data_IF_801637610321
#
_entry.id   IF_801637610321
#
_cell.length_a   1.000
_cell.length_b   1.000
_cell.length_c   1.000
_cell.angle_alpha   90.00
_cell.angle_beta   90.00
_cell.angle_gamma   90.00
#
_symmetry.space_group_name_H-M   'P 1'
#
loop_
_entity.id
_entity.type
_entity.pdbx_description
1 polymer ?
#
# COMPACT_ATOMS: atom_id res chain seq x y z
N UNK A 1 -20.95 3.80 -1.05
CA UNK A 1 -22.43 3.09 -1.15
C UNK A 1 -21.80 2.36 0.31
N UNK A 2 -22.40 2.44 1.76
CA UNK A 2 -21.95 1.62 3.03
C UNK A 2 -23.05 0.71 3.26
N UNK A 3 -22.86 -0.61 3.37
CA UNK A 3 -23.62 -1.65 3.20
C UNK A 3 -23.88 -1.95 4.76
N UNK A 4 -25.27 -2.28 5.51
CA UNK A 4 -25.22 -2.53 6.72
C UNK A 4 -25.62 -4.30 6.42
N UNK A 5 -24.15 -4.61 7.09
CA UNK A 5 -24.06 -5.99 6.84
C UNK A 5 -24.69 -7.02 8.28
N UNK A 6 -24.95 -5.47 9.33
CA UNK A 6 -25.90 -6.45 10.84
C UNK A 6 -27.16 -6.82 9.98
N UNK A 7 -27.96 -5.83 9.49
CA UNK A 7 -28.90 -5.59 8.66
C UNK A 7 -29.04 -7.06 8.20
N UNK A 8 -28.22 -6.96 7.01
CA UNK A 8 -28.32 -7.95 6.17
C UNK A 8 -27.99 -9.50 6.53
N UNK A 9 -27.54 -9.54 7.36
CA UNK A 9 -27.36 -10.93 8.32
C UNK A 9 -28.37 -11.66 8.95
N UNK A 10 -29.44 -10.61 9.54
CA UNK A 10 -30.76 -10.42 10.16
C UNK A 10 -31.30 -10.93 9.37
N UNK A 11 -31.39 -10.68 8.28
CA UNK A 11 -32.72 -10.97 7.02
C UNK A 11 -32.13 -12.64 6.32
N UNK A 12 -30.93 -12.71 6.00
CA UNK A 12 -30.30 -14.13 5.66
C UNK A 12 -30.52 -14.85 6.96
N UNK A 13 -30.38 -14.49 8.40
CA UNK A 13 -30.70 -16.04 9.21
C UNK A 13 -32.14 -16.11 9.71
N UNK A 14 -32.90 -15.39 9.05
CA UNK A 14 -34.54 -15.36 9.27
C UNK A 14 -35.05 -16.14 7.60
N UNK A 15 -34.60 -15.96 6.79
CA UNK A 15 -34.90 -16.39 5.52
C UNK A 15 -34.63 -17.92 5.66
N UNK A 16 -35.38 -18.53 4.55
CA UNK A 16 -35.08 -19.73 4.12
C UNK A 16 -33.91 -20.53 3.62
N UNK A 17 -32.69 -21.49 4.94
CA UNK A 17 -31.62 -21.77 4.57
C UNK A 17 -31.41 -22.44 2.80
N UNK A 18 -30.59 -21.98 2.23
CA UNK A 18 -30.37 -23.01 0.70
C UNK A 18 -29.66 -24.12 1.29
N UNK A 19 -29.13 -24.75 0.22
CA UNK A 19 -29.23 -24.44 -0.97
C UNK A 19 -30.55 -24.32 -1.73
N UNK A 20 -30.62 -23.33 -2.61
CA UNK A 20 -31.80 -23.09 -3.65
C UNK A 20 -31.69 -23.55 -4.76
N UNK A 21 -32.23 -24.04 -5.18
CA UNK A 21 -32.23 -24.68 -7.17
C UNK A 21 -33.66 -23.64 -7.59
N UNK A 22 -33.25 -24.17 -8.77
CA UNK A 22 -34.54 -23.17 -9.90
C UNK A 22 -34.78 -24.43 -11.10
N UNK A 23 -35.70 -24.32 -11.44
CA UNK A 23 -36.21 -25.07 -12.63
C UNK A 23 -37.50 -24.31 -13.54
N UNK A 24 -37.34 -23.97 -14.55
CA UNK A 24 -38.69 -23.19 -15.13
C UNK A 24 -38.57 -22.10 -14.43
N UNK A 25 -37.78 -21.19 -14.39
CA UNK A 25 -37.96 -20.03 -13.99
C UNK A 25 -38.72 -19.78 -12.22
N UNK A 26 -38.93 -21.11 -11.58
CA UNK A 26 -39.35 -21.52 -10.38
C UNK A 26 -38.06 -21.67 -9.06
N UNK A 27 -37.98 -21.07 -8.26
CA UNK A 27 -36.75 -21.28 -7.17
C UNK A 27 -37.47 -22.47 -5.83
N UNK A 28 -36.56 -23.02 -5.68
CA UNK A 28 -37.04 -23.68 -4.91
C UNK A 28 -36.25 -24.83 -3.79
N UNK A 29 -36.40 -25.42 -2.59
CA UNK A 29 -35.38 -25.90 -2.14
C UNK A 29 -35.72 -27.43 -1.95
N UNK A 30 -35.13 -28.42 -1.24
CA UNK A 30 -35.73 -29.79 -1.07
C UNK A 30 -35.53 -29.20 0.59
N UNK A 31 -36.69 -29.90 1.40
CA UNK A 31 -36.31 -30.01 2.73
C UNK A 31 -35.53 -30.98 3.81
N UNK A 32 -35.20 -31.28 4.95
CA UNK A 32 -34.41 -32.32 5.41
C UNK A 32 -35.14 -33.90 5.13
N UNK A 33 -36.48 -34.01 4.98
CA UNK A 33 -37.18 -34.88 4.86
C UNK A 33 -37.20 -35.33 3.72
N UNK A 34 -36.89 -34.73 2.51
CA UNK A 34 -36.73 -34.66 0.71
C UNK A 34 -37.62 -34.07 0.06
N UNK A 35 -38.24 -33.54 0.68
CA UNK A 35 -39.86 -32.79 0.20
C UNK A 35 -39.51 -31.59 -1.00
N UNK A 36 -39.54 -31.23 -2.34
CA UNK A 36 -39.70 -29.97 -2.45
C UNK A 36 -40.16 -29.54 -2.12
N UNK A 37 -39.99 -27.74 -1.40
CA UNK A 37 -40.53 -27.07 -1.74
C UNK A 37 -40.68 -25.56 -2.25
N UNK A 38 -41.18 -25.00 -3.14
CA UNK A 38 -40.80 -23.60 -4.02
C UNK A 38 -41.29 -22.50 -2.91
N UNK A 39 -40.44 -21.85 -3.50
CA UNK A 39 -39.89 -20.32 -2.50
C UNK A 39 -40.76 -19.36 -3.14
N UNK A 40 -40.13 -18.91 -4.40
CA UNK A 40 -40.87 -18.24 -5.47
C UNK A 40 -41.37 -18.57 -7.02
N UNK A 41 -42.19 -17.84 -7.48
CA UNK A 41 -42.85 -18.21 -8.54
C UNK A 41 -41.71 -16.55 -9.39
N UNK A 42 -40.55 -16.50 -10.62
CA UNK A 42 -39.90 -15.26 -10.99
C UNK A 42 -40.66 -15.10 -12.22
N UNK A 43 -41.72 -14.65 -12.21
CA UNK A 43 -42.20 -13.84 -13.55
C UNK A 43 -41.30 -12.59 -14.41
N UNK A 44 -41.42 -13.43 -15.53
CA UNK A 44 -40.97 -12.75 -16.83
C UNK A 44 -41.20 -10.89 -17.04
N UNK A 45 -40.43 -10.08 -16.81
CA UNK A 45 -40.47 -8.88 -17.62
C UNK A 45 -40.92 -8.45 -18.92
N UNK A 46 -41.52 -7.79 -19.39
CA UNK A 46 -41.90 -7.57 -20.59
C UNK A 46 -40.76 -7.58 -21.73
N UNK A 47 -40.05 -6.36 -21.28
CA UNK A 47 -38.46 -6.14 -22.08
C UNK A 47 -37.27 -7.19 -21.76
N UNK A 48 -37.60 -8.22 -21.08
CA UNK A 48 -36.35 -8.70 -20.41
C UNK A 48 -36.41 -10.39 -21.15
N UNK A 49 -35.43 -10.42 -21.79
CA UNK A 49 -35.01 -12.02 -22.68
C UNK A 49 -35.32 -13.21 -22.26
N UNK A 50 -35.99 -14.30 -22.35
CA UNK A 50 -36.11 -15.82 -21.34
C UNK A 50 -34.63 -15.96 -21.30
N UNK A 51 -33.59 -15.65 -21.48
CA UNK A 51 -32.11 -15.92 -21.23
C UNK A 51 -31.58 -14.96 -20.05
N UNK A 52 -32.49 -14.09 -20.27
CA UNK A 52 -31.72 -13.15 -19.42
C UNK A 52 -32.61 -13.48 -18.04
N UNK A 53 -33.88 -13.92 -18.06
CA UNK A 53 -34.64 -14.67 -17.18
C UNK A 53 -33.85 -15.20 -16.58
N UNK A 54 -33.65 -16.47 -17.23
CA UNK A 54 -33.28 -17.81 -16.43
C UNK A 54 -32.25 -17.02 -15.58
N UNK A 55 -30.94 -15.91 -15.90
CA UNK A 55 -29.62 -16.22 -15.74
C UNK A 55 -30.30 -14.76 -14.07
N UNK A 56 -30.96 -14.29 -14.46
CA UNK A 56 -31.53 -13.44 -12.91
C UNK A 56 -32.16 -14.15 -12.13
N UNK A 57 -32.88 -15.53 -12.42
CA UNK A 57 -33.17 -16.28 -11.24
C UNK A 57 -32.18 -17.39 -10.85
N UNK A 58 -31.26 -17.81 -12.16
CA UNK A 58 -29.89 -18.40 -11.51
C UNK A 58 -29.22 -17.95 -10.47
N UNK A 59 -29.37 -16.30 -10.42
CA UNK A 59 -28.32 -15.76 -9.74
C UNK A 59 -29.06 -15.48 -8.40
N UNK A 60 -30.54 -15.18 -8.10
CA UNK A 60 -31.03 -15.16 -6.54
C UNK A 60 -31.56 -16.52 -6.21
N UNK A 61 -31.06 -17.53 -7.29
CA UNK A 61 -30.81 -18.91 -6.33
C UNK A 61 -29.59 -19.08 -5.77
N UNK A 62 -28.61 -18.28 -6.58
CA UNK A 62 -27.61 -18.65 -5.92
C UNK A 62 -26.59 -18.06 -4.98
N UNK A 63 -27.64 -16.42 -4.71
CA UNK A 63 -27.55 -15.92 -4.12
C UNK A 63 -28.58 -16.01 -2.73
N UNK A 64 -28.79 -17.22 -2.66
CA UNK A 64 -29.24 -17.58 -1.39
C UNK A 64 -29.15 -17.20 0.03
N UNK A 65 -29.76 -17.21 1.68
CA UNK A 65 -29.06 -16.77 2.41
C UNK A 65 -28.12 -17.70 2.99
N UNK A 66 -27.94 -18.53 2.59
CA UNK A 66 -26.63 -19.60 3.27
C UNK A 66 -25.23 -19.18 2.54
N UNK A 67 -25.18 -18.91 1.52
CA UNK A 67 -24.23 -18.26 0.36
C UNK A 67 -23.71 -16.79 1.03
N UNK A 68 -25.02 -16.01 1.30
CA UNK A 68 -24.74 -14.34 1.74
C UNK A 68 -24.04 -14.51 3.21
N UNK A 69 -24.81 -15.72 4.08
CA UNK A 69 -24.34 -15.84 5.36
C UNK A 69 -22.97 -15.99 5.29
N UNK A 70 -22.28 -16.90 4.39
CA UNK A 70 -20.85 -17.91 4.40
C UNK A 70 -19.93 -16.55 3.57
N UNK A 71 -20.34 -15.83 2.84
CA UNK A 71 -19.69 -14.97 2.36
C UNK A 71 -19.86 -13.21 3.19
N UNK A 72 -20.54 -12.90 4.17
CA UNK A 72 -20.41 -12.54 5.48
C UNK A 72 -19.35 -12.71 6.10
N UNK A 73 -19.29 -14.34 6.67
CA UNK A 73 -18.17 -14.54 7.77
C UNK A 73 -17.04 -14.96 6.75
N UNK A 74 -16.72 -15.21 5.92
CA UNK A 74 -15.53 -14.49 5.45
C UNK A 74 -15.38 -13.06 5.47
N UNK A 75 -15.97 -11.96 5.50
CA UNK A 75 -15.49 -10.68 5.36
C UNK A 75 -14.82 -10.85 6.69
N UNK A 76 -15.84 -11.06 7.46
CA UNK A 76 -15.17 -10.98 9.12
C UNK A 76 -13.40 -11.95 9.37
N UNK A 77 -13.69 -12.82 8.82
CA UNK A 77 -12.93 -13.59 8.84
C UNK A 77 -11.23 -12.56 8.06
N UNK A 78 -11.73 -12.09 7.09
CA UNK A 78 -10.91 -11.47 6.34
C UNK A 78 -10.46 -10.03 6.84
N UNK A 79 -11.27 -9.17 7.64
CA UNK A 79 -11.02 -8.46 8.33
C UNK A 79 -10.04 -8.37 9.69
N UNK A 80 -10.35 -9.58 10.15
CA UNK A 80 -9.31 -10.12 11.94
C UNK A 80 -7.87 -10.03 11.28
N UNK A 81 -7.82 -11.10 9.98
CA UNK A 81 -6.59 -10.52 9.45
C UNK A 81 -5.70 -9.80 8.72
N UNK A 82 -6.80 -9.05 8.30
CA UNK A 82 -6.14 -7.60 7.81
C UNK A 82 -5.68 -6.87 9.18
N UNK A 83 -6.43 -6.51 10.06
CA UNK A 83 -6.24 -6.25 11.34
C UNK A 83 -5.16 -6.83 11.99
N UNK A 84 -4.79 -8.39 12.05
CA UNK A 84 -3.67 -9.09 13.20
C UNK A 84 -2.87 -8.51 12.41
N UNK A 85 -2.71 -8.85 10.79
CA UNK A 85 -1.59 -8.37 9.37
C UNK A 85 -0.51 -7.24 10.08
N UNK A 86 -1.46 -5.86 9.97
CA UNK A 86 -1.63 -4.41 10.46
C UNK A 86 -0.86 -4.54 11.57
N UNK A 87 -1.32 -5.37 12.72
CA UNK A 87 -0.50 -5.42 14.13
C UNK A 87 0.64 -5.49 14.00
N UNK A 88 1.32 -7.15 13.58
CA UNK A 88 2.30 -7.49 13.23
C UNK A 88 2.98 -6.48 12.24
N UNK A 89 2.71 -5.68 11.54
CA UNK A 89 3.42 -5.12 10.66
C UNK A 89 4.38 -3.40 11.52
N UNK A 90 3.23 -3.40 12.26
CA UNK A 90 3.68 -2.36 13.55
C UNK A 90 4.75 -2.91 13.98
N UNK A 91 4.58 -3.52 15.00
CA UNK A 91 5.42 -4.56 15.59
C UNK A 91 6.81 -4.82 15.44
N UNK A 92 6.82 -4.37 14.02
CA UNK A 92 8.05 -5.03 13.03
C UNK A 92 8.51 -3.56 12.66
N UNK A 93 8.11 -2.36 12.48
CA UNK A 93 8.15 -1.57 12.55
C UNK A 93 9.05 -0.63 13.66
N UNK A 94 8.46 -0.64 14.72
CA UNK A 94 9.08 -0.47 16.00
C UNK A 94 10.41 -1.41 16.82
N UNK A 95 10.34 -2.31 16.29
CA UNK A 95 11.27 -3.54 16.76
C UNK A 95 12.72 -2.85 15.48
N UNK A 96 12.35 -2.69 14.18
CA UNK A 96 13.19 -2.10 13.51
C UNK A 96 13.82 -0.75 13.76
N UNK A 97 13.02 0.28 14.24
CA UNK A 97 13.36 1.01 15.07
C UNK A 97 14.33 1.13 16.01
N UNK A 98 14.00 0.18 16.52
CA UNK A 98 14.67 0.25 18.04
C UNK A 98 16.52 -0.16 17.44
N UNK A 99 16.19 -1.50 16.55
CA UNK A 99 17.06 -1.72 15.78
C UNK A 99 18.30 -0.84 15.15
N UNK A 100 17.86 0.35 14.88
CA UNK A 100 18.20 1.17 14.17
C UNK A 100 18.96 2.33 15.15
N UNK A 101 18.47 2.23 15.99
CA UNK A 101 19.03 3.18 17.39
C UNK A 101 20.01 2.40 18.32
N UNK A 102 20.26 1.42 18.38
CA UNK A 102 21.04 0.21 19.00
C UNK A 102 22.34 0.78 18.30
N UNK A 103 22.26 0.14 16.61
CA UNK A 103 22.85 0.45 15.81
C UNK A 103 23.77 1.58 15.85
N UNK A 104 23.17 2.75 15.54
CA UNK A 104 22.93 4.34 15.44
C UNK A 104 24.45 4.28 16.84
N UNK A 105 23.57 4.11 18.33
CA UNK A 105 24.35 4.02 19.30
C UNK A 105 25.45 3.19 19.57
N UNK A 106 26.05 1.60 18.49
CA UNK A 106 27.50 1.41 18.66
C UNK A 106 27.83 1.95 17.60
N UNK A 107 27.81 2.35 16.43
CA UNK A 107 28.31 3.22 15.47
C UNK A 107 29.43 4.01 16.35
N UNK A 108 28.19 5.40 16.92
CA UNK A 108 28.92 6.39 17.65
C UNK A 108 30.40 5.95 18.42
N UNK A 109 29.77 4.43 19.81
CA UNK A 109 30.90 4.13 20.14
C UNK A 109 32.18 3.61 19.42
N UNK A 110 31.94 2.79 18.75
CA UNK A 110 33.47 2.83 17.72
C UNK A 110 33.84 3.79 17.13
N UNK A 111 33.37 4.73 16.77
CA UNK A 111 33.92 6.12 16.35
C UNK A 111 34.95 6.74 16.94
N UNK A 112 34.10 6.70 18.70
CA UNK A 112 34.74 7.18 19.47
C UNK A 112 35.91 6.39 20.51
N UNK A 113 36.26 5.25 20.20
CA UNK A 113 36.95 4.02 20.55
C UNK A 113 37.95 4.41 19.39
N UNK A 114 37.77 4.35 17.55
CA UNK A 114 38.60 4.94 17.03
C UNK A 114 39.49 6.17 17.27
N UNK A 115 38.86 6.94 17.67
CA UNK A 115 38.99 8.62 18.27
C UNK A 115 40.00 8.41 19.54
N UNK A 116 39.83 7.66 20.28
CA UNK A 116 40.75 7.05 21.63
C UNK A 116 42.23 5.91 20.92
N UNK A 117 42.13 5.55 19.85
CA UNK A 117 42.89 4.63 19.64
C UNK A 117 44.13 5.20 18.67
N UNK A 118 44.00 6.10 17.53
CA UNK A 118 44.29 7.19 16.64
C UNK A 118 44.66 7.92 17.71
N UNK A 119 44.67 8.83 18.68
CA UNK A 119 45.44 9.35 20.23
C UNK A 119 46.40 8.17 20.49
N UNK A 120 46.09 7.32 21.00
CA UNK A 120 47.50 6.35 21.27
C UNK A 120 48.34 6.09 20.40
N UNK A 121 47.69 5.65 19.36
CA UNK A 121 48.76 5.70 18.38
C UNK A 121 49.75 7.04 17.75
N UNK A 122 49.35 7.71 17.94
CA UNK A 122 49.68 9.16 17.91
C UNK A 122 50.82 9.46 18.85
N UNK A 123 50.50 8.82 20.42
CA UNK A 123 51.42 8.90 21.29
C UNK A 123 52.79 7.64 21.39
N UNK A 124 52.47 6.68 20.55
CA UNK A 124 53.35 5.80 20.56
C UNK A 124 54.21 5.99 19.47
N UNK A 125 53.89 6.46 18.31
CA UNK A 125 54.68 6.98 17.16
C UNK A 125 55.99 7.96 17.75
N UNK A 126 55.43 8.88 18.58
CA UNK A 126 56.61 9.66 19.38
C UNK A 126 57.50 9.46 20.49
N UNK A 127 56.94 8.58 20.79
CA UNK A 127 57.82 7.46 22.07
C UNK A 127 58.41 6.15 21.91
N UNK A 128 58.34 5.16 21.09
CA UNK A 128 58.48 4.19 20.39
C UNK A 128 59.26 4.22 19.31
N UNK A 129 60.76 3.64 19.23
CA UNK A 129 61.58 3.39 18.01
C UNK A 129 61.23 2.41 16.96
N UNK A 130 61.18 2.28 16.01
CA UNK A 130 60.22 1.47 15.09
C UNK A 130 59.44 0.94 15.28
N UNK A 131 58.44 1.86 16.04
CA UNK A 131 57.21 1.68 15.52
C UNK A 131 56.13 1.15 14.31
N UNK A 132 56.59 1.35 13.88
CA UNK A 132 56.33 1.42 11.81
C UNK A 132 57.00 0.16 11.68
N UNK A 133 57.74 -0.66 12.46
CA UNK A 133 58.15 -1.62 11.73
C UNK A 133 57.94 -3.08 12.70
N UNK A 134 56.86 -2.91 13.48
CA UNK A 134 56.15 -3.64 13.88
C UNK A 134 55.11 -4.56 13.06
N UNK A 135 55.04 -5.78 12.89
CA UNK A 135 53.78 -6.01 12.24
C UNK A 135 52.40 -6.56 12.20
N UNK A 136 52.52 -6.61 14.07
CA UNK A 136 51.48 -6.37 14.73
C UNK A 136 50.59 -5.03 14.63
N UNK A 137 51.55 -4.26 14.73
CA UNK A 137 50.92 -2.49 14.77
C UNK A 137 50.56 -2.02 13.36
N UNK A 138 51.68 -2.70 12.29
CA UNK A 138 50.93 -2.35 10.85
C UNK A 138 49.26 -2.71 10.56
N UNK A 139 49.32 -4.11 11.38
CA UNK A 139 47.88 -4.38 11.19
C UNK A 139 46.78 -4.30 12.06
N UNK A 140 47.22 -3.88 12.85
CA UNK A 140 46.43 -2.74 14.03
C UNK A 140 46.13 -1.26 13.02
N UNK A 141 47.09 -0.26 12.44
CA UNK A 141 47.04 0.63 11.82
C UNK A 141 45.77 0.54 10.66
N UNK A 142 46.19 -0.88 9.88
CA UNK A 142 45.28 -0.93 8.66
C UNK A 142 43.62 -0.93 9.19
N UNK A 143 43.46 -1.49 10.12
CA UNK A 143 42.28 -2.36 10.64
C UNK A 143 41.53 -1.11 11.41
N UNK A 144 42.47 0.02 12.12
CA UNK A 144 41.75 1.09 12.26
C UNK A 144 41.35 2.37 11.09
N UNK A 145 42.32 2.15 9.70
CA UNK A 145 42.17 2.51 8.70
C UNK A 145 40.70 2.19 8.15
N UNK A 146 40.79 1.00 8.08
CA UNK A 146 39.08 0.17 7.25
C UNK A 146 38.43 0.78 8.03
N UNK A 147 38.15 0.63 9.79
CA UNK A 147 36.90 0.98 10.20
C UNK A 147 36.50 2.75 10.38
N UNK A 148 37.24 3.44 9.85
CA UNK A 148 36.82 4.68 9.73
C UNK A 148 36.21 4.81 8.43
N UNK A 149 36.45 4.05 7.33
CA UNK A 149 35.77 3.93 6.73
C UNK A 149 34.23 3.05 6.16
N UNK A 150 34.17 2.62 7.23
CA UNK A 150 32.47 2.31 7.67
C UNK A 150 31.27 3.66 8.39
N UNK A 151 31.82 4.28 7.35
CA UNK A 151 30.53 5.24 7.42
C UNK A 151 29.10 4.81 7.10
N UNK A 152 28.41 3.86 7.42
CA UNK A 152 27.11 3.75 7.35
C UNK A 152 26.45 5.32 7.09
N UNK A 153 26.42 5.66 5.35
CA UNK A 153 25.41 6.63 4.95
C UNK A 153 23.98 7.11 5.97
N UNK A 154 23.63 7.56 6.89
CA UNK A 154 22.13 7.50 6.83
C UNK A 154 21.33 7.67 6.19
N UNK A 155 20.84 6.21 5.82
CA UNK A 155 19.53 6.47 5.18
C UNK A 155 18.73 7.11 5.24
N UNK A 156 18.63 8.26 4.88
CA UNK A 156 17.83 9.26 5.69
C UNK A 156 16.48 8.96 5.37
N UNK A 157 15.82 9.34 6.54
CA UNK A 157 14.67 8.77 7.21
C UNK A 157 13.95 8.77 5.96
N UNK A 158 13.42 8.10 5.80
CA UNK A 158 12.23 7.18 5.23
C UNK A 158 11.01 7.71 6.38
N UNK A 159 10.70 8.63 7.18
CA UNK A 159 9.50 8.90 7.84
C UNK A 159 8.58 8.31 7.07
N UNK A 160 7.38 7.83 7.65
CA UNK A 160 6.41 7.42 7.74
C UNK A 160 5.53 8.78 7.29
N UNK A 161 5.44 9.23 6.14
CA UNK A 161 4.21 10.00 5.54
C UNK A 161 3.85 8.94 3.90
N UNK A 162 2.93 9.04 4.14
CA UNK A 162 1.73 9.20 2.88
C UNK A 162 2.34 9.89 2.04
N UNK A 163 3.20 10.76 1.93
CA UNK A 163 3.63 11.70 1.41
C UNK A 163 5.26 11.94 0.46
N UNK A 164 5.83 10.40 1.22
CA UNK A 164 7.28 10.33 0.52
C UNK A 164 7.91 9.85 -0.86
N UNK A 165 6.59 9.83 -1.87
CA UNK A 165 7.21 9.53 -3.08
C UNK A 165 6.88 11.01 -3.76
N UNK A 166 6.62 12.00 -3.90
CA UNK A 166 6.48 12.80 -4.31
C UNK A 166 7.34 13.50 -5.18
N UNK A 167 7.24 13.66 -6.55
CA UNK A 167 8.29 14.40 -7.06
C UNK A 167 9.07 16.03 -7.18
N UNK A 168 10.28 15.99 -6.73
CA UNK A 168 10.64 17.21 -6.66
C UNK A 168 9.90 18.42 -7.56
N UNK A 169 9.47 19.65 -7.41
CA UNK A 169 9.54 20.63 -8.67
C UNK A 169 10.80 20.35 -9.49
N UNK A 170 10.18 20.66 -11.23
CA UNK A 170 11.35 20.22 -12.12
C UNK A 170 10.61 19.44 -13.01
N UNK A 171 11.41 19.48 -14.45
CA UNK A 171 11.12 18.48 -15.25
C UNK A 171 11.40 17.28 -14.94
N UNK A 172 11.10 15.89 -14.80
CA UNK A 172 10.68 14.52 -14.83
C UNK A 172 9.92 13.92 -15.85
N UNK A 173 10.99 12.93 -15.63
CA UNK A 173 10.24 11.74 -17.35
C UNK A 173 9.14 11.07 -16.67
N UNK A 174 7.96 11.37 -17.60
CA UNK A 174 6.64 10.59 -17.29
C UNK A 174 6.51 9.55 -16.96
N UNK A 175 7.33 8.07 -16.83
CA UNK A 175 7.30 7.28 -16.40
C UNK A 175 7.61 7.60 -14.89
N UNK A 176 8.27 8.30 -14.42
CA UNK A 176 8.17 8.51 -13.02
C UNK A 176 7.36 9.41 -12.20
N UNK A 177 6.65 9.85 -12.84
CA UNK A 177 5.38 10.34 -12.05
C UNK A 177 4.34 9.76 -11.86
N UNK A 178 3.41 9.84 -10.61
CA UNK A 178 2.84 8.91 -9.92
C UNK A 178 1.44 9.95 -9.84
N UNK A 179 0.63 9.00 -8.66
CA UNK A 179 -0.53 9.37 -8.34
C UNK A 179 -0.16 10.36 -7.03
N UNK A 180 -0.84 11.84 -6.67
CA UNK A 180 -0.51 12.67 -5.77
C UNK A 180 0.62 13.56 -5.88
N UNK A 181 1.23 13.13 -7.49
CA UNK A 181 2.40 14.62 -7.81
C UNK A 181 1.18 15.90 -8.49
N UNK A 182 1.75 16.45 -8.46
CA UNK A 182 1.42 17.63 -8.87
C UNK A 182 2.48 18.14 -10.40
N UNK A 183 1.17 18.29 -11.73
CA UNK A 183 1.97 18.29 -12.90
C UNK A 183 1.06 19.73 -13.00
N UNK A 184 2.47 20.31 -14.41
CA UNK A 184 1.59 21.75 -15.22
C UNK A 184 1.24 21.35 -16.32
N UNK A 185 0.29 21.36 -16.52
CA UNK A 185 -0.43 21.08 -18.31
C UNK A 185 -1.05 22.25 -18.71
N UNK A 186 -0.56 23.01 -19.41
CA UNK A 186 -0.61 24.20 -20.22
C UNK A 186 -0.90 25.40 -19.63
N UNK A 187 -0.18 25.50 -18.34
CA UNK A 187 -0.27 26.49 -17.57
C UNK A 187 -1.27 26.45 -15.95
N UNK A 188 -1.48 25.31 -16.04
CA UNK A 188 -2.70 24.83 -15.31
C UNK A 188 -1.83 23.91 -13.98
N UNK A 189 -2.15 23.49 -12.94
CA UNK A 189 -1.72 22.71 -12.41
C UNK A 189 -2.77 21.57 -12.15
N UNK A 190 -2.61 20.51 -11.35
CA UNK A 190 -3.65 19.03 -11.50
C UNK A 190 -2.23 18.43 -10.50
N UNK A 191 -3.77 17.74 -9.60
CA UNK A 191 -2.98 16.59 -8.96
C UNK A 191 -2.83 15.37 -9.68
N UNK A 192 -2.12 14.54 -9.82
CA UNK A 192 -2.39 13.01 -10.76
C UNK A 192 -3.08 11.75 -9.81
N UNK A 193 -4.25 11.25 -10.44
CA UNK A 193 -4.91 10.51 -9.65
C UNK A 193 -4.06 9.06 -9.67
N UNK A 194 -4.13 8.81 -11.16
CA UNK A 194 -3.14 7.58 -11.41
C UNK A 194 -2.42 7.71 -12.35
N UNK A 195 -1.66 6.22 -13.14
CA UNK A 195 -0.51 6.65 -13.84
C UNK A 195 -0.39 5.13 -14.94
N UNK A 196 -1.25 5.09 -16.24
CA UNK A 196 -1.16 3.95 -16.63
C UNK A 196 -0.41 3.98 -17.52
N UNK A 197 0.67 2.36 -18.29
CA UNK A 197 1.69 2.17 -18.82
C UNK A 197 1.23 1.33 -20.17
N UNK A 198 1.06 1.75 -21.42
CA UNK A 198 0.40 0.94 -22.60
C UNK A 198 1.89 1.28 -22.97
N UNK A 199 2.46 -0.10 -23.55
CA UNK A 199 3.36 -0.13 -25.08
C UNK A 199 4.18 0.85 -25.85
N UNK A 200 4.95 1.56 -24.60
CA UNK A 200 5.87 2.84 -24.94
C UNK A 200 4.85 4.14 -24.72
N UNK A 201 3.36 4.61 -24.45
CA UNK A 201 2.83 5.64 -23.65
C UNK A 201 2.78 5.46 -22.08
N UNK A 202 2.92 6.42 -21.36
CA UNK A 202 2.09 6.73 -20.45
C UNK A 202 0.75 8.09 -20.36
N UNK A 203 -0.09 7.18 -19.77
CA UNK A 203 -0.96 7.99 -19.86
C UNK A 203 -1.30 8.77 -17.77
N UNK A 204 -1.11 9.83 -17.58
CA UNK A 204 -1.60 10.50 -16.10
C UNK A 204 -2.97 11.32 -16.42
N UNK A 205 -3.72 10.19 -15.57
CA UNK A 205 -5.14 10.86 -15.01
C UNK A 205 -4.94 11.77 -13.81
N UNK A 206 -5.71 13.03 -14.10
CA UNK A 206 -5.97 13.91 -13.48
C UNK A 206 -7.06 14.18 -12.51
N UNK A 207 -6.94 14.58 -11.33
CA UNK A 207 -7.89 14.86 -10.59
C UNK A 207 -8.98 15.89 -11.21
N UNK A 208 -10.61 15.80 -11.29
CA UNK A 208 -10.86 16.69 -12.47
C UNK A 208 -11.56 16.00 -13.79
N UNK A 209 -10.95 14.82 -13.81
CA UNK A 209 -11.20 14.20 -15.75
C UNK A 209 -10.46 13.99 -16.53
N UNK A 210 -9.12 15.16 -16.31
CA UNK A 210 -8.44 15.29 -17.57
C UNK A 210 -7.55 14.37 -17.46
N UNK A 211 -6.53 14.12 -18.59
CA UNK A 211 -5.65 13.21 -19.04
C UNK A 211 -4.64 13.59 -19.94
N UNK A 212 -3.69 13.17 -19.72
CA UNK A 212 -2.23 13.79 -20.30
C UNK A 212 -1.20 12.41 -20.49
N UNK A 213 -1.68 12.12 -21.82
CA UNK A 213 -1.04 11.19 -22.78
C UNK A 213 -0.19 11.19 -23.18
N UNK A 214 1.52 10.82 -23.35
CA UNK A 214 2.75 11.27 -23.70
C UNK A 214 3.57 9.76 -23.88
N UNK A 215 4.60 9.88 -24.15
CA UNK A 215 5.73 8.93 -24.55
C UNK A 215 6.12 8.93 -23.63
N UNK A 216 6.99 7.20 -23.09
CA UNK A 216 7.23 7.19 -21.69
C UNK A 216 8.62 8.21 -20.98
N UNK A 217 9.69 8.65 -22.67
CA UNK A 217 10.72 9.53 -22.32
C UNK A 217 10.04 11.09 -22.49
N UNK A 218 8.88 11.26 -21.67
CA UNK A 218 8.34 12.55 -22.76
C UNK A 218 8.05 13.51 -20.86
N UNK A 219 9.13 14.86 -21.15
CA UNK A 219 9.68 15.35 -19.92
C UNK A 219 7.99 16.43 -19.28
N UNK A 220 7.67 16.30 -18.31
CA UNK A 220 6.70 16.59 -17.39
C UNK A 220 7.08 17.60 -17.00
N UNK A 221 6.70 18.98 -16.55
CA UNK A 221 6.74 19.88 -15.36
C UNK A 221 5.85 19.58 -14.09
N UNK A 222 6.90 19.38 -13.00
CA UNK A 222 6.26 18.51 -11.40
C UNK A 222 6.36 19.87 -10.90
N UNK A 223 5.54 20.44 -10.08
CA UNK A 223 5.40 21.64 -9.33
C UNK A 223 5.41 21.05 -8.09
N UNK A 224 5.35 22.24 -7.00
CA UNK A 224 4.84 21.77 -5.56
C UNK A 224 3.07 21.66 -5.59
N UNK A 225 2.54 21.60 -4.52
CA UNK A 225 1.78 21.50 -4.39
C UNK A 225 0.73 22.79 -3.87
N UNK A 226 0.12 23.31 -4.59
CA UNK A 226 -0.80 24.76 -4.38
C UNK A 226 -0.94 24.66 -3.17
N UNK A 227 -0.42 25.82 -2.71
CA UNK A 227 -0.76 26.36 -0.91
C UNK A 227 -2.02 26.79 -1.25
N UNK A 228 -2.92 25.99 -0.46
CA UNK A 228 -4.76 26.82 -0.32
C UNK A 228 -4.13 28.31 -0.01
N UNK A 229 -4.30 29.11 -1.11
CA UNK A 229 -4.65 30.64 -1.09
C UNK A 229 -6.18 30.43 -0.10
N UNK A 230 -6.42 30.72 1.00
CA UNK A 230 -7.44 31.20 1.88
C UNK A 230 -9.14 31.50 0.80
N UNK A 231 -9.65 30.73 0.82
CA UNK A 231 -11.12 30.82 -0.21
C UNK A 231 -11.77 30.84 1.51
N UNK A 232 -11.91 32.00 1.37
CA UNK A 232 -13.43 32.46 2.16
C UNK A 232 -14.77 32.09 1.39
N UNK A 233 -15.40 31.05 1.37
CA UNK A 233 -16.56 30.33 1.55
C UNK A 233 -17.82 31.70 2.17
N UNK A 234 -17.94 32.53 1.16
CA UNK A 234 -19.33 33.03 1.33
C UNK A 234 -20.52 32.25 1.55
N UNK A 235 -20.94 31.40 2.36
CA UNK A 235 -22.53 31.08 2.20
C UNK A 235 -23.66 31.81 1.60
N UNK A 236 -24.14 31.25 0.71
CA UNK A 236 -25.46 31.91 0.80
C UNK A 236 -26.08 30.65 0.17
#
# INVERSE_FOLDING_TARGET
MNIDKRALREVADRATQGPWEMEQENIWFTDEDGYTKHLAYVEQGDDVDDKQDHYNTAYIAAANPATMLALLDENIQLQREKDATEAVALALRDDMRDAREKLEAAERRIAEHCKVLNSLAAVARRYLPDYDEHPEIQAADELLESAAGIGVKQQEDIVDSDVGSRNQPGTVTAIYIGAGDFVKVKGQVFEVEETDFDDHDVTLWLVGGNALKCSAGCPVEVVSAPVAADIKVKEE
#
